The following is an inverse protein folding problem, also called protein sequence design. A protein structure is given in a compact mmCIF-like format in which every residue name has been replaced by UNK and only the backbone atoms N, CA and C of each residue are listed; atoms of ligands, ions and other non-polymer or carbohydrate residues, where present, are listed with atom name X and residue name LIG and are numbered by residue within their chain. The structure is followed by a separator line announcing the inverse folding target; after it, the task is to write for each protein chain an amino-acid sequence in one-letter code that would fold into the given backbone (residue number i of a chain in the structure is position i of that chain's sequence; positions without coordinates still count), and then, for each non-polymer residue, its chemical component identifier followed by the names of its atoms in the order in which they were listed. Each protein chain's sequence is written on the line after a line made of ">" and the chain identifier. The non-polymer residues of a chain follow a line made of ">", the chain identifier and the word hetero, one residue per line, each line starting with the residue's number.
data_IF_641270046034
#
_entry.id   IF_641270046034
#
_cell.length_a   1.000
_cell.length_b   1.000
_cell.length_c   1.000
_cell.angle_alpha   90.00
_cell.angle_beta   90.00
_cell.angle_gamma   90.00
#
_symmetry.space_group_name_H-M   'P 1'
#
loop_
_entity.id
_entity.type
_entity.pdbx_description
1 polymer ?
#
# COMPACT_ATOMS: atom_id res chain seq x y z
N UNK A 1 -10.79 -18.88 2.32
CA UNK A 1 -12.16 -18.23 1.81
C UNK A 1 -13.07 -18.15 0.82
N UNK A 2 -13.71 -19.33 0.34
CA UNK A 2 -13.81 -19.00 -1.09
C UNK A 2 -15.33 -18.05 -0.93
N UNK A 3 -15.38 -17.20 -2.30
CA UNK A 3 -16.34 -16.09 -2.06
C UNK A 3 -17.70 -15.92 -1.81
N UNK A 4 -18.38 -17.70 -2.39
CA UNK A 4 -19.28 -17.77 -1.64
C UNK A 4 -19.66 -17.81 -0.26
N UNK A 5 -18.55 -18.23 0.51
CA UNK A 5 -18.67 -18.14 2.09
C UNK A 5 -18.80 -17.18 2.71
N UNK A 6 -17.65 -16.06 1.80
CA UNK A 6 -17.84 -14.89 2.72
C UNK A 6 -19.20 -13.91 1.89
N UNK A 7 -19.81 -14.13 1.18
CA UNK A 7 -20.75 -13.51 0.56
C UNK A 7 -22.30 -14.11 2.04
N UNK A 8 -22.13 -15.13 2.46
CA UNK A 8 -23.15 -15.42 3.38
C UNK A 8 -22.92 -15.01 4.70
N UNK A 9 -21.86 -14.54 4.98
CA UNK A 9 -21.74 -13.06 6.01
C UNK A 9 -22.15 -11.54 5.91
N UNK A 10 -22.82 -10.81 6.75
CA UNK A 10 -22.97 -9.89 6.93
C UNK A 10 -21.88 -8.61 7.02
N UNK A 11 -21.80 -7.71 6.03
CA UNK A 11 -20.64 -7.21 6.14
C UNK A 11 -20.86 -6.60 7.28
N UNK A 12 -19.34 -6.06 7.68
CA UNK A 12 -19.72 -4.72 9.41
C UNK A 12 -19.54 -3.68 8.52
N UNK A 13 -17.98 -4.03 7.65
CA UNK A 13 -18.10 -2.00 7.41
C UNK A 13 -17.87 -1.39 6.27
N UNK A 14 -18.22 -2.39 4.76
CA UNK A 14 -18.61 -2.63 3.94
C UNK A 14 -20.14 -2.27 3.63
N UNK A 15 -21.14 -1.49 2.67
CA UNK A 15 -22.37 -1.85 2.02
C UNK A 15 -22.59 -3.17 1.18
N UNK A 16 -23.17 -4.05 1.24
CA UNK A 16 -23.65 -4.75 0.85
C UNK A 16 -23.50 -5.36 -0.72
N UNK A 17 -23.57 -3.97 -1.37
CA UNK A 17 -23.51 -3.33 -2.52
C UNK A 17 -21.95 -3.06 -3.00
N UNK A 18 -21.30 -2.39 -1.91
CA UNK A 18 -19.60 -2.69 -2.11
C UNK A 18 -19.04 -4.02 -2.47
N UNK A 19 -19.23 -4.60 -1.44
CA UNK A 19 -18.96 -5.90 -1.39
C UNK A 19 -19.53 -7.11 -2.87
N UNK A 20 -20.38 -6.81 -3.18
CA UNK A 20 -21.01 -7.57 -4.60
C UNK A 20 -20.20 -6.78 -5.19
N UNK A 21 -19.81 -5.60 -5.84
CA UNK A 21 -19.32 -4.95 -6.62
C UNK A 21 -18.01 -5.27 -6.73
N UNK A 22 -17.44 -5.45 -5.76
CA UNK A 22 -15.65 -6.16 -5.62
C UNK A 22 -15.59 -7.25 -6.47
N UNK A 23 -16.76 -8.91 -6.32
CA UNK A 23 -16.67 -9.57 -6.47
C UNK A 23 -17.58 -9.91 -7.98
N UNK A 24 -17.69 -9.23 -8.41
CA UNK A 24 -18.55 -8.65 -9.55
C UNK A 24 -17.44 -8.18 -10.89
N UNK A 25 -16.63 -7.30 -10.47
CA UNK A 25 -15.68 -6.37 -10.38
C UNK A 25 -13.85 -6.70 -10.60
N UNK A 26 -13.26 -6.91 -9.49
CA UNK A 26 -12.33 -7.36 -9.67
C UNK A 26 -11.70 -6.19 -8.59
N UNK A 27 -12.71 -5.77 -8.31
CA UNK A 27 -11.87 -3.86 -7.67
C UNK A 27 -13.01 -3.37 -6.87
N UNK A 28 -12.66 -2.37 -6.10
CA UNK A 28 -13.33 -1.48 -5.01
C UNK A 28 -12.54 -0.20 -4.51
N UNK A 29 -13.55 0.82 -4.68
CA UNK A 29 -13.48 2.27 -4.44
C UNK A 29 -13.80 2.31 -2.91
N UNK A 30 -12.90 2.98 -1.73
CA UNK A 30 -12.85 3.02 -0.84
C UNK A 30 -12.19 4.72 -0.63
N UNK A 31 -13.30 5.68 -0.52
CA UNK A 31 -13.05 7.12 -0.46
C UNK A 31 -12.99 7.66 1.07
N UNK A 32 -11.55 8.03 1.51
CA UNK A 32 -11.37 8.29 2.37
C UNK A 32 -11.38 7.51 3.95
N UNK A 33 -11.06 6.32 3.21
CA UNK A 33 -10.78 4.75 3.80
C UNK A 33 -9.80 5.26 5.46
N UNK A 34 -8.73 6.25 5.38
CA UNK A 34 -8.02 6.48 6.32
C UNK A 34 -8.15 8.17 6.93
N UNK A 35 -7.91 8.11 7.89
CA UNK A 35 -7.94 9.19 8.81
C UNK A 35 -6.80 10.38 8.18
N UNK A 36 -6.70 11.92 8.50
CA UNK A 36 -5.56 12.82 8.30
C UNK A 36 -4.32 12.72 8.92
N UNK A 37 -4.56 12.03 10.76
CA UNK A 37 -3.58 11.56 11.09
C UNK A 37 -2.57 10.51 10.46
N UNK A 38 -3.53 10.00 10.33
CA UNK A 38 -2.61 8.53 9.20
C UNK A 38 -1.82 8.67 8.18
N UNK A 39 -2.52 9.31 7.21
CA UNK A 39 -2.35 10.25 6.09
C UNK A 39 -0.69 10.94 6.55
N UNK A 40 -0.66 11.67 7.76
CA UNK A 40 0.34 12.47 7.78
C UNK A 40 1.30 12.04 7.94
N UNK A 41 0.77 10.91 9.31
CA UNK A 41 2.31 10.18 9.70
C UNK A 41 2.63 9.01 8.39
N UNK A 42 2.05 8.53 7.41
CA UNK A 42 2.60 7.75 6.21
C UNK A 42 3.60 8.64 5.39
N UNK A 43 3.00 10.21 5.48
CA UNK A 43 3.73 11.19 4.43
C UNK A 43 5.33 11.81 4.97
N UNK A 44 5.22 11.31 6.44
CA UNK A 44 6.25 12.00 7.13
C UNK A 44 7.31 11.17 6.71
N UNK A 45 6.67 9.42 7.27
CA UNK A 45 7.61 8.54 6.79
C UNK A 45 8.00 8.47 5.71
N UNK A 46 7.48 8.89 4.86
CA UNK A 46 7.73 8.66 3.30
C UNK A 46 8.51 9.65 2.77
N UNK A 47 8.47 10.93 3.55
CA UNK A 47 9.58 12.03 3.42
C UNK A 47 11.32 11.47 3.84
N UNK A 48 10.98 10.51 5.00
CA UNK A 48 12.32 10.31 5.62
C UNK A 48 12.94 9.13 4.68
N UNK A 49 12.29 8.12 4.29
CA UNK A 49 12.94 7.22 3.12
C UNK A 49 13.30 8.13 1.92
N UNK A 50 12.65 9.00 1.38
CA UNK A 50 13.43 10.07 0.31
C UNK A 50 14.23 10.78 0.69
N UNK A 51 14.81 11.29 1.89
CA UNK A 51 16.40 11.94 2.41
C UNK A 51 17.02 10.82 2.16
N UNK A 52 16.52 9.64 2.86
CA UNK A 52 17.67 8.77 2.96
C UNK A 52 18.07 8.34 1.65
N UNK A 53 17.20 8.16 0.65
CA UNK A 53 17.53 7.50 -0.54
C UNK A 53 18.65 7.94 -1.18
N UNK A 54 18.60 9.94 -1.08
CA UNK A 54 20.08 10.58 -1.40
C UNK A 54 20.89 10.14 -1.40
N UNK A 55 21.53 9.34 -0.10
CA UNK A 55 22.80 8.78 0.00
C UNK A 55 23.27 7.33 -0.78
N UNK A 56 21.82 7.03 -1.39
CA UNK A 56 22.00 5.33 -1.92
C UNK A 56 22.00 5.17 -3.40
N UNK A 57 23.16 5.11 -3.92
CA UNK A 57 23.71 5.04 -5.46
C UNK A 57 23.69 3.82 -5.89
N UNK A 58 23.64 2.87 -5.35
CA UNK A 58 23.15 1.40 -6.06
C UNK A 58 21.77 0.87 -5.37
N UNK A 59 21.14 0.39 -6.38
CA UNK A 59 19.85 -0.69 -5.99
C UNK A 59 20.47 -1.71 -5.14
N UNK A 60 19.62 -2.46 -4.04
CA UNK A 60 19.74 -3.34 -3.68
C UNK A 60 18.30 -4.32 -3.15
N UNK A 61 18.34 -4.77 -2.10
CA UNK A 61 17.07 -5.51 -2.07
C UNK A 61 16.08 -4.89 -1.27
N UNK A 62 16.21 -3.69 -0.78
CA UNK A 62 15.63 -2.41 -0.16
C UNK A 62 15.17 -1.97 -0.86
N UNK A 63 16.37 -0.59 -1.58
CA UNK A 63 16.34 0.57 -2.75
C UNK A 63 16.28 -0.12 -4.02
N UNK A 64 15.22 0.08 -4.37
CA UNK A 64 14.96 0.11 -6.34
C UNK A 64 15.36 1.39 -6.43
N UNK A 65 16.13 1.84 -7.03
CA UNK A 65 16.54 3.25 -7.84
C UNK A 65 16.05 3.04 -9.43
N UNK A 66 15.85 4.27 -10.11
CA UNK A 66 15.71 4.50 -11.55
C UNK A 66 16.87 4.64 -11.92
N UNK A 67 17.19 5.09 -13.10
CA UNK A 67 18.22 5.65 -14.23
C UNK A 67 18.47 6.88 -13.92
N UNK A 68 19.90 7.26 -13.30
CA UNK A 68 19.58 9.50 -13.38
C UNK A 68 19.87 9.25 -11.75
N UNK A 69 18.92 8.61 -10.97
CA UNK A 69 19.37 8.84 -9.29
C UNK A 69 20.18 9.26 -8.95
N UNK A 70 20.22 10.25 -8.56
CA UNK A 70 21.38 11.13 -7.84
C UNK A 70 20.88 11.81 -6.47
N UNK A 71 21.51 12.34 -5.54
CA UNK A 71 20.99 13.48 -4.68
C UNK A 71 20.63 14.39 -4.53
N UNK A 72 21.43 14.84 -5.95
CA UNK A 72 20.45 16.44 -6.70
C UNK A 72 19.43 16.10 -7.27
N UNK A 73 18.90 14.64 -7.67
CA UNK A 73 17.90 14.34 -8.75
C UNK A 73 17.43 12.96 -8.23
N UNK A 74 16.68 12.94 -6.80
CA UNK A 74 16.54 12.07 -6.07
C UNK A 74 15.34 11.12 -7.22
N UNK A 75 15.76 9.56 -7.34
CA UNK A 75 14.59 9.06 -8.24
C UNK A 75 14.37 7.43 -7.60
N UNK A 76 14.15 7.43 -6.98
CA UNK A 76 14.12 6.02 -5.94
C UNK A 76 12.33 5.62 -6.71
N UNK A 77 12.46 4.28 -7.32
CA UNK A 77 11.33 3.18 -7.69
C UNK A 77 10.76 2.92 -6.72
N UNK A 78 11.28 2.03 -6.05
CA UNK A 78 10.36 1.49 -4.99
C UNK A 78 11.30 1.05 -3.80
N UNK A 79 10.41 1.50 -2.72
CA UNK A 79 11.17 0.58 -1.22
C UNK A 79 10.26 -0.61 -1.19
N UNK A 80 10.96 -1.81 -0.71
CA UNK A 80 10.65 -3.03 -0.67
C UNK A 80 10.60 -3.04 0.85
N UNK A 81 9.67 -3.99 1.13
CA UNK A 81 9.06 -3.96 2.83
C UNK A 81 9.09 -2.51 3.50
N UNK A 82 8.27 -1.79 3.12
CA UNK A 82 8.08 -0.10 4.12
C UNK A 82 7.89 -0.86 5.43
N UNK A 83 7.14 -1.78 5.39
CA UNK A 83 6.60 -2.18 6.89
C UNK A 83 7.44 -2.70 7.72
N UNK A 84 8.60 -3.05 7.16
CA UNK A 84 10.15 -3.48 8.02
C UNK A 84 10.94 -2.15 8.46
N UNK A 85 10.90 -0.90 7.91
CA UNK A 85 11.65 -0.25 7.39
C UNK A 85 10.84 0.85 8.23
N UNK A 86 9.77 1.37 8.16
CA UNK A 86 8.81 2.51 9.40
C UNK A 86 7.75 1.96 9.96
N UNK A 87 7.51 1.55 11.37
CA UNK A 87 6.48 1.38 11.88
C UNK A 87 5.35 2.03 11.60
N UNK A 88 5.59 2.87 10.70
CA UNK A 88 4.14 4.40 10.67
C UNK A 88 3.26 2.89 9.44
N UNK A 89 3.97 2.45 8.60
CA UNK A 89 3.48 1.73 7.53
C UNK A 89 3.13 0.28 8.35
N UNK A 90 3.28 -0.64 9.17
CA UNK A 90 2.84 -1.13 9.40
C UNK A 90 2.06 -1.04 10.30
N UNK A 91 1.78 0.31 11.37
CA UNK A 91 0.79 0.54 12.39
C UNK A 91 -0.24 0.56 11.14
N UNK A 92 0.06 1.30 9.93
CA UNK A 92 -1.67 1.30 9.17
C UNK A 92 -1.83 -0.20 8.67
N UNK A 93 -1.08 -1.07 7.38
CA UNK A 93 -1.17 -1.88 7.41
C UNK A 93 -1.95 -3.22 7.91
N UNK A 94 -1.95 -2.91 9.46
CA UNK A 94 -2.25 -3.20 10.27
C UNK A 94 -3.22 -3.35 11.24
N UNK A 95 -3.91 -1.95 10.89
CA UNK A 95 -4.92 -1.02 11.18
C UNK A 95 -6.35 -2.02 11.44
N UNK A 96 -6.94 -1.49 12.20
CA UNK A 96 -8.74 -1.68 11.90
C UNK A 96 -9.63 -1.04 10.62
N UNK A 97 -8.81 -0.07 10.31
CA UNK A 97 -9.47 0.65 9.17
C UNK A 97 -9.02 0.14 7.78
N UNK A 98 -7.98 -0.73 7.96
CA UNK A 98 -7.80 -1.65 6.80
C UNK A 98 -8.21 -3.15 7.11
N UNK A 99 -8.22 -3.89 8.19
CA UNK A 99 -8.32 -5.34 8.51
C UNK A 99 -9.52 -5.39 8.33
N UNK A 100 -10.75 -4.43 8.75
CA UNK A 100 -11.98 -4.61 8.93
C UNK A 100 -12.58 -4.79 7.25
N UNK A 101 -12.22 -3.61 6.33
CA UNK A 101 -12.22 -3.92 4.98
C UNK A 101 -12.20 -5.27 4.15
N UNK A 102 -11.01 -5.74 4.53
CA UNK A 102 -10.39 -6.99 4.29
C UNK A 102 -11.34 -7.87 4.90
N UNK A 103 -11.46 -7.97 5.95
CA UNK A 103 -12.00 -8.72 6.42
C UNK A 103 -13.67 -9.21 6.17
N UNK A 104 -14.02 -8.30 5.45
CA UNK A 104 -15.69 -8.47 4.58
C UNK A 104 -15.44 -8.88 3.11
N UNK A 105 -13.90 -8.53 2.65
CA UNK A 105 -13.73 -9.20 1.27
C UNK A 105 -13.29 -10.58 0.86
N UNK A 106 -12.29 -11.03 2.04
CA UNK A 106 -11.65 -12.33 2.08
C UNK A 106 -12.19 -13.09 3.46
N UNK A 107 -13.00 -12.80 4.13
CA UNK A 107 -13.03 -12.86 5.56
C UNK A 107 -11.58 -12.84 6.71
N UNK A 108 -12.27 -13.24 8.20
CA UNK A 108 -11.44 -12.74 9.11
C UNK A 108 -10.22 -13.34 9.20
N UNK A 109 -9.64 -14.54 8.46
CA UNK A 109 -7.90 -14.87 8.51
C UNK A 109 -7.17 -14.46 7.92
N UNK A 110 -7.04 -12.96 8.12
CA UNK A 110 -5.98 -12.43 7.29
C UNK A 110 -4.60 -13.03 7.83
N UNK A 111 -4.23 -12.48 6.45
CA UNK A 111 -2.34 -12.79 6.76
C UNK A 111 -1.81 -11.80 5.57
N UNK A 112 -0.93 -10.83 6.41
CA UNK A 112 -0.54 -9.72 5.80
C UNK A 112 1.04 -10.69 5.03
N UNK A 113 1.36 -10.53 3.62
CA UNK A 113 2.11 -11.56 2.93
C UNK A 113 3.39 -10.56 2.74
N UNK A 114 3.22 -9.37 2.22
CA UNK A 114 4.65 -8.15 1.51
C UNK A 114 3.72 -7.08 1.40
N UNK A 115 4.63 -6.15 1.03
CA UNK A 115 4.46 -4.35 1.01
C UNK A 115 5.44 -3.93 0.39
N UNK A 116 5.15 -2.81 -0.02
CA UNK A 116 6.00 -1.93 -1.47
C UNK A 116 5.36 -0.77 -1.38
N UNK A 117 6.38 0.25 -1.79
CA UNK A 117 6.05 1.80 -1.79
C UNK A 117 6.14 1.81 -3.16
N UNK A 118 5.92 2.39 -4.01
CA UNK A 118 6.01 2.61 -5.30
C UNK A 118 6.44 4.08 -5.65
N UNK A 119 7.45 4.70 -6.36
CA UNK A 119 6.92 5.84 -6.88
C UNK A 119 7.29 6.01 -8.23
N UNK A 120 6.28 7.14 -8.77
CA UNK A 120 6.50 7.34 -10.01
C UNK A 120 6.65 8.85 -10.39
N UNK A 121 7.48 9.15 -10.40
CA UNK A 121 8.28 10.53 -10.77
C UNK A 121 7.72 11.10 -11.91
N UNK A 122 8.05 12.87 -12.52
CA UNK A 122 7.06 13.43 -13.19
C UNK A 122 8.77 13.42 -14.11
N UNK A 123 8.32 13.41 -15.22
CA UNK A 123 9.41 13.38 -16.53
C UNK A 123 9.81 11.84 -16.88
N UNK A 124 9.44 10.75 -16.24
CA UNK A 124 9.96 9.48 -17.16
C UNK A 124 9.58 8.78 -15.91
N UNK A 125 8.62 7.53 -15.87
CA UNK A 125 8.74 6.51 -14.85
C UNK A 125 8.65 5.04 -15.96
N UNK A 126 8.86 4.13 -15.15
CA UNK A 126 9.01 2.31 -15.91
C UNK A 126 7.36 2.18 -16.21
N UNK A 127 6.62 1.95 -17.21
CA UNK A 127 5.24 1.50 -17.72
C UNK A 127 5.27 -0.16 -16.98
N UNK A 128 3.90 0.00 -15.92
CA UNK A 128 3.56 -1.12 -15.98
C UNK A 128 2.94 -1.79 -16.76
N UNK A 129 3.06 -2.97 -17.44
CA UNK A 129 2.49 -3.80 -18.28
C UNK A 129 1.79 -4.80 -17.68
N UNK A 130 0.63 -5.26 -18.49
CA UNK A 130 -0.23 -5.93 -18.40
C UNK A 130 -0.11 -7.29 -18.69
#
# INVERSE_FOLDING_TARGET
>A
MAPDDVLRRPPQTLSRIQQEFYFENGYLLIENAIDQQTLKRLREATTHVLEESCEITVSDAIWDLEPGHSAEDPRLRRLTSPNDYDDAYWAYASSNMVTDILSDLIGPNIKFHHSKLNFKWAGGGEEVKW
#
